data_IF_526333468239
#
_entry.id   IF_526333468239
#
_cell.length_a   1.000
_cell.length_b   1.000
_cell.length_c   1.000
_cell.angle_alpha   90.00
_cell.angle_beta   90.00
_cell.angle_gamma   90.00
#
_symmetry.space_group_name_H-M   'P 1'
#
loop_
_entity.id
_entity.type
_entity.pdbx_description
1 polymer ?
#
# COMPACT_ATOMS: atom_id res chain seq x y z
N UNK A 1 20.82 6.03 -7.45
CA UNK A 1 19.39 6.51 -7.33
C UNK A 1 18.92 7.03 -7.00
N UNK A 2 18.34 8.62 -7.79
CA UNK A 2 17.37 9.63 -7.07
C UNK A 2 16.29 9.48 -6.66
N UNK A 3 15.97 9.60 -5.40
CA UNK A 3 14.66 9.45 -4.88
C UNK A 3 13.79 10.78 -5.23
N UNK A 4 12.60 10.69 -5.41
CA UNK A 4 11.26 11.57 -5.72
C UNK A 4 10.50 11.86 -4.90
N UNK A 5 10.64 13.34 -4.74
CA UNK A 5 10.18 14.29 -3.41
C UNK A 5 8.98 14.10 -4.05
N UNK A 6 8.08 13.73 -3.38
CA UNK A 6 6.79 13.51 -3.68
C UNK A 6 6.41 14.75 -2.56
N UNK A 7 6.01 16.13 -2.68
CA UNK A 7 5.27 17.40 -2.49
C UNK A 7 3.83 17.14 -1.61
N UNK A 8 3.62 16.04 -1.80
CA UNK A 8 2.16 15.64 -1.27
C UNK A 8 2.36 14.69 -0.47
N UNK A 9 3.43 13.56 -0.51
CA UNK A 9 3.41 12.93 1.17
C UNK A 9 4.71 13.67 1.79
N UNK A 10 4.97 14.66 1.26
CA UNK A 10 5.96 15.62 2.58
C UNK A 10 4.94 15.85 3.54
N UNK A 11 3.61 17.02 2.92
CA UNK A 11 2.90 17.28 3.70
C UNK A 11 1.94 16.39 3.87
N UNK A 12 1.71 15.48 3.66
CA UNK A 12 0.60 14.34 4.21
C UNK A 12 0.93 13.17 5.17
N UNK A 13 2.17 12.72 4.71
CA UNK A 13 3.30 11.23 5.88
C UNK A 13 2.95 11.68 6.81
N UNK A 14 3.86 12.87 7.93
CA UNK A 14 4.00 13.10 9.14
C UNK A 14 2.13 12.97 10.11
N UNK A 15 1.53 13.73 9.25
CA UNK A 15 0.07 13.78 9.45
C UNK A 15 -0.77 12.33 9.19
N UNK A 16 -0.51 11.46 8.83
CA UNK A 16 -0.52 9.78 8.63
C UNK A 16 -0.02 9.39 9.71
N UNK A 17 1.30 9.79 10.07
CA UNK A 17 2.00 8.79 10.74
C UNK A 17 1.32 9.38 12.44
N UNK A 18 1.01 10.88 12.61
CA UNK A 18 0.79 10.65 14.22
C UNK A 18 -0.76 10.30 14.37
N UNK A 19 -1.25 9.70 13.47
CA UNK A 19 -2.54 9.25 13.79
C UNK A 19 -3.07 7.68 13.26
N UNK A 20 -2.21 7.30 12.62
CA UNK A 20 -2.46 5.92 12.35
C UNK A 20 -1.07 5.17 12.34
N UNK A 21 -1.09 3.85 13.04
CA UNK A 21 0.13 2.87 13.41
C UNK A 21 -0.09 1.83 11.90
N UNK A 22 0.98 1.41 11.28
CA UNK A 22 0.99 0.45 10.65
C UNK A 22 1.72 -0.82 11.10
N UNK A 23 1.12 -1.82 10.74
CA UNK A 23 1.84 -3.36 11.37
C UNK A 23 2.47 -4.01 9.99
N UNK A 24 2.85 -4.95 9.90
CA UNK A 24 2.92 -5.97 8.77
C UNK A 24 3.50 -7.66 9.70
N UNK A 25 2.91 -8.35 8.68
CA UNK A 25 3.51 -9.55 8.73
C UNK A 25 3.78 -10.11 7.61
N UNK A 26 4.83 -10.84 6.89
CA UNK A 26 5.67 -11.48 6.35
C UNK A 26 5.76 -12.79 5.99
N UNK A 27 5.10 -13.18 5.08
CA UNK A 27 5.95 -14.96 4.94
C UNK A 27 6.01 -15.20 3.37
N UNK A 28 7.81 -15.85 3.64
CA UNK A 28 7.96 -15.49 2.10
C UNK A 28 7.92 -14.02 1.05
N UNK A 29 7.43 -14.13 0.12
CA UNK A 29 6.60 -13.45 -0.58
C UNK A 29 6.01 -12.53 -0.48
N UNK A 30 5.40 -12.78 0.72
CA UNK A 30 4.05 -11.77 0.58
C UNK A 30 3.85 -10.91 1.69
N UNK A 31 3.55 -9.74 1.83
CA UNK A 31 3.06 -9.42 2.97
C UNK A 31 2.00 -8.81 3.57
N UNK A 32 1.47 -9.64 4.79
CA UNK A 32 0.29 -8.16 4.83
C UNK A 32 0.08 -7.10 5.67
N UNK A 33 -0.94 -6.41 5.77
CA UNK A 33 -0.26 -5.00 6.33
C UNK A 33 -1.96 -4.96 7.51
N UNK A 34 -1.26 -4.36 8.38
CA UNK A 34 -2.93 -3.98 9.50
C UNK A 34 -2.18 -2.67 10.00
N UNK A 35 -4.04 -1.57 9.85
CA UNK A 35 -3.59 -0.45 10.02
C UNK A 35 -4.70 -0.08 11.59
N UNK A 36 -4.01 0.43 12.72
CA UNK A 36 -4.97 0.96 13.20
C UNK A 36 -4.61 2.43 14.07
N UNK A 37 -5.98 2.92 14.72
CA UNK A 37 -6.17 4.09 14.94
C UNK A 37 -4.95 4.52 16.37
N UNK A 38 -4.18 5.13 16.20
CA UNK A 38 -3.04 5.23 17.60
C UNK A 38 -3.99 6.16 18.51
N UNK A 39 -4.90 7.00 18.56
CA UNK A 39 -5.58 7.66 19.62
C UNK A 39 -6.70 6.73 19.83
N UNK A 40 -7.40 5.81 19.55
CA UNK A 40 -8.51 4.81 20.05
C UNK A 40 -8.20 3.92 19.80
N UNK A 41 -6.77 2.85 19.69
CA UNK A 41 -6.30 1.82 19.34
C UNK A 41 -7.11 0.65 18.78
N UNK A 42 -8.23 1.51 17.75
CA UNK A 42 -8.87 0.64 16.91
C UNK A 42 -8.45 0.21 15.69
N UNK A 43 -8.46 -1.33 15.65
CA UNK A 43 -7.96 -1.75 14.34
C UNK A 43 -9.23 -1.02 13.36
N UNK A 44 -8.43 -0.20 12.15
CA UNK A 44 -9.33 0.10 10.87
C UNK A 44 -9.17 -0.77 9.93
N UNK A 45 -7.66 -0.96 9.82
CA UNK A 45 -8.06 -2.64 8.70
C UNK A 45 -6.99 -3.72 8.71
N UNK A 46 -7.48 -4.68 8.52
CA UNK A 46 -6.78 -6.01 9.30
C UNK A 46 -6.23 -6.88 7.78
N UNK A 47 -5.94 -6.52 7.10
CA UNK A 47 -5.47 -7.27 5.83
C UNK A 47 -5.24 -6.40 4.38
N UNK A 48 -4.04 -5.87 4.40
CA UNK A 48 -3.93 -5.17 3.00
C UNK A 48 -2.64 -6.04 2.66
N UNK A 49 -2.87 -6.64 1.18
CA UNK A 49 -1.79 -7.90 0.88
C UNK A 49 -1.25 -7.16 -0.47
N UNK A 50 0.20 -7.48 0.01
CA UNK A 50 1.25 -7.15 -1.34
C UNK A 50 1.98 -8.78 -1.20
N UNK A 51 2.01 -8.96 -2.87
CA UNK A 51 3.17 -10.32 -3.14
C UNK A 51 4.07 -10.04 -4.13
N UNK A 52 5.06 -10.30 -3.93
CA UNK A 52 6.65 -10.00 -4.75
C UNK A 52 7.11 -11.15 -5.44
N UNK A 53 6.88 -11.03 -7.13
CA UNK A 53 7.22 -11.98 -7.98
C UNK A 53 8.93 -11.76 -8.46
N UNK A 54 9.97 -12.18 -7.59
CA UNK A 54 10.89 -11.80 -8.16
C UNK A 54 11.71 -12.24 -9.77
N UNK A 55 11.35 -13.22 -10.24
CA UNK A 55 10.97 -13.89 -11.49
C UNK A 55 10.44 -12.67 -12.72
N UNK A 56 9.77 -12.24 -12.21
CA UNK A 56 8.57 -11.04 -13.23
C UNK A 56 9.16 -9.51 -12.81
N UNK A 57 10.06 -9.42 -11.82
CA UNK A 57 10.10 -8.56 -11.20
C UNK A 57 8.83 -7.41 -11.25
N UNK A 58 7.98 -8.21 -10.18
CA UNK A 58 6.53 -7.54 -10.18
C UNK A 58 6.39 -7.69 -8.24
N UNK A 59 5.69 -6.23 -8.02
CA UNK A 59 5.00 -6.34 -7.23
C UNK A 59 3.44 -6.16 -7.07
N UNK A 60 2.92 -7.59 -6.89
CA UNK A 60 1.36 -7.27 -6.96
C UNK A 60 0.85 -6.80 -5.63
N UNK A 61 -0.28 -6.07 -5.86
CA UNK A 61 -0.93 -5.53 -4.86
C UNK A 61 -2.59 -6.36 -5.32
N UNK A 62 -2.61 -7.58 -4.06
CA UNK A 62 -3.91 -8.39 -4.28
C UNK A 62 -5.09 -7.67 -3.46
N UNK A 63 -4.59 -7.14 -2.40
CA UNK A 63 -5.97 -6.43 -1.85
C UNK A 63 -5.56 -5.11 -1.08
N UNK A 64 -5.93 -4.34 -1.02
CA UNK A 64 -6.31 -2.85 -0.97
C UNK A 64 -7.34 -1.89 -0.61
N UNK A 65 -7.71 -1.73 0.32
CA UNK A 65 -8.79 -1.49 1.28
C UNK A 65 -8.87 -1.23 2.73
N UNK A 66 -8.24 0.32 3.07
CA UNK A 66 -7.38 0.20 4.17
C UNK A 66 -8.63 0.87 5.17
N UNK A 67 -9.83 0.91 4.49
CA UNK A 67 -11.21 1.85 5.52
C UNK A 67 -11.06 2.96 6.12
N UNK A 68 -9.94 3.55 6.14
CA UNK A 68 -9.53 4.86 6.08
C UNK A 68 -10.81 5.86 6.04
N UNK A 69 -11.37 5.50 4.94
CA UNK A 69 -12.39 6.50 5.02
C UNK A 69 -13.92 6.78 5.72
N UNK A 70 -13.44 5.76 7.05
CA UNK A 70 -14.38 5.51 7.88
C UNK A 70 -13.97 6.12 9.05
N UNK A 71 -12.72 7.01 8.91
CA UNK A 71 -12.31 7.60 10.05
C UNK A 71 -12.32 9.45 9.81
N UNK A 72 -12.44 9.88 10.71
CA UNK A 72 -12.39 11.58 10.57
C UNK A 72 -11.54 12.26 9.96
N UNK A 73 -11.72 13.36 9.25
CA UNK A 73 -11.27 13.59 8.38
C UNK A 73 -9.93 12.73 7.24
N UNK A 74 -10.75 12.15 6.58
CA UNK A 74 -10.50 11.12 5.86
C UNK A 74 -9.45 11.18 4.73
N UNK A 75 -9.61 12.03 4.06
CA UNK A 75 -9.30 13.04 3.07
C UNK A 75 -7.68 12.86 2.44
N UNK A 76 -7.33 12.09 1.52
CA UNK A 76 -5.86 11.69 0.87
C UNK A 76 -5.00 10.32 2.34
N UNK A 77 -6.02 9.92 3.28
CA UNK A 77 -5.11 9.34 4.02
C UNK A 77 -5.07 7.59 3.30
N UNK A 78 -5.64 7.08 2.71
CA UNK A 78 -5.52 6.06 1.53
C UNK A 78 -4.50 5.95 0.42
N UNK A 79 -4.41 6.99 -0.04
CA UNK A 79 -3.40 7.61 -0.76
C UNK A 79 -2.12 7.25 0.14
N UNK A 80 -1.85 8.51 1.20
CA UNK A 80 -0.56 8.72 1.72
C UNK A 80 -0.53 6.83 2.36
N UNK A 81 -1.22 6.16 2.60
CA UNK A 81 -1.23 4.53 3.25
C UNK A 81 -0.49 3.80 2.26
N UNK A 82 -0.75 4.04 0.96
CA UNK A 82 -0.53 3.06 -0.50
C UNK A 82 0.68 3.69 -0.49
N UNK A 83 1.22 4.81 -0.40
CA UNK A 83 2.72 5.37 -0.36
C UNK A 83 3.65 4.43 0.82
N UNK A 84 3.28 4.59 1.71
CA UNK A 84 3.99 3.61 2.70
C UNK A 84 4.57 2.92 2.60
N UNK A 85 3.65 1.67 2.30
CA UNK A 85 3.26 0.35 2.31
C UNK A 85 4.37 0.01 0.79
N UNK A 86 3.87 0.94 -0.44
CA UNK A 86 5.02 0.51 -1.65
C UNK A 86 6.50 0.44 -1.45
N UNK A 87 6.43 1.85 -0.71
CA UNK A 87 8.00 2.37 -0.16
C UNK A 87 8.33 1.16 0.72
N UNK A 88 8.16 1.08 1.74
CA UNK A 88 8.40 -0.34 2.70
C UNK A 88 8.41 -1.42 2.14
N UNK A 89 7.95 -1.83 1.36
CA UNK A 89 7.65 -3.36 0.38
C UNK A 89 8.79 -2.94 -0.83
N UNK A 90 9.23 -2.10 -1.31
CA UNK A 90 10.69 -1.65 -1.52
C UNK A 90 11.67 -1.61 -1.14
N UNK A 91 11.95 -0.88 0.11
CA UNK A 91 12.72 -1.70 1.22
C UNK A 91 13.26 -3.36 1.51
N UNK A 92 12.20 -4.04 2.08
CA UNK A 92 12.10 -5.53 2.43
C UNK A 92 12.39 -6.16 1.48
N UNK A 93 12.00 -5.95 0.53
CA UNK A 93 12.07 -6.61 -0.76
C UNK A 93 13.86 -6.64 -1.88
N UNK A 94 14.14 -4.80 -1.22
CA UNK A 94 15.39 -4.68 -2.55
C UNK A 94 14.83 -4.16 -3.28
N UNK A 95 13.65 -4.25 -3.93
CA UNK A 95 13.06 -3.67 -5.34
C UNK A 95 13.80 -2.91 -5.82
N UNK A 96 14.23 -2.65 -6.94
CA UNK A 96 15.21 -2.00 -7.78
C UNK A 96 13.71 -0.94 -9.37
N UNK A 97 14.16 0.05 -9.92
CA UNK A 97 14.04 0.90 -10.36
C UNK A 97 12.92 -0.24 -11.62
N UNK A 98 13.56 -1.36 -12.18
CA UNK A 98 13.17 -2.46 -13.00
C UNK A 98 11.74 -3.10 -12.69
N UNK A 99 11.53 -3.00 -11.03
CA UNK A 99 10.70 -3.62 -10.77
C UNK A 99 8.88 -2.79 -10.87
N UNK A 100 7.74 -3.14 -11.56
CA UNK A 100 6.63 -2.92 -11.35
C UNK A 100 5.79 -2.90 -10.09
N UNK A 101 4.78 -2.40 -10.49
CA UNK A 101 3.34 -2.07 -9.60
C UNK A 101 2.59 -3.11 -10.59
N UNK A 102 1.89 -4.27 -9.83
CA UNK A 102 0.56 -4.48 -11.22
C UNK A 102 -0.79 -4.74 -9.84
N UNK A 103 -1.83 -4.77 -10.50
CA UNK A 103 -3.01 -4.84 -10.06
C UNK A 103 -4.26 -5.19 -10.57
N UNK A 104 -5.51 -5.78 -10.09
CA UNK A 104 -6.67 -5.77 -10.64
C UNK A 104 -7.59 -4.81 -9.59
N UNK A 105 -8.58 -4.22 -10.23
CA UNK A 105 -9.79 -3.33 -10.18
C UNK A 105 -10.64 -3.45 -10.40
N UNK A 106 -11.54 -2.14 -10.01
CA UNK A 106 -13.13 -2.13 -11.06
C UNK A 106 -12.81 -0.80 -11.45
N UNK A 107 -13.27 0.06 -13.35
CA UNK A 107 -12.86 1.24 -13.61
C UNK A 107 -13.09 2.35 -12.66
N UNK A 108 -14.80 2.10 -11.61
CA UNK A 108 -14.66 3.33 -11.00
C UNK A 108 -13.57 3.37 -10.03
N UNK A 109 -13.13 2.39 -9.19
CA UNK A 109 -11.97 2.65 -8.52
C UNK A 109 -10.92 2.78 -9.32
N UNK A 110 -10.58 2.70 -10.42
CA UNK A 110 -9.14 3.21 -11.33
C UNK A 110 -9.03 4.29 -11.39
N UNK A 111 -10.30 4.97 -12.25
CA UNK A 111 -10.48 6.51 -12.00
C UNK A 111 -10.55 7.47 -10.84
N UNK A 112 -11.23 6.95 -9.84
CA UNK A 112 -11.24 7.55 -8.34
C UNK A 112 -10.29 8.13 -7.80
N UNK A 113 -9.37 6.85 -7.47
CA UNK A 113 -8.13 6.39 -6.93
C UNK A 113 -7.03 6.32 -7.77
N UNK A 114 -6.58 5.13 -8.35
CA UNK A 114 -5.53 4.87 -9.03
C UNK A 114 -4.91 6.03 -9.96
N UNK A 115 -5.51 6.28 -11.03
CA UNK A 115 -5.24 7.41 -11.75
C UNK A 115 -5.03 8.94 -11.20
N UNK A 116 -5.55 8.99 -9.94
CA UNK A 116 -5.38 10.12 -8.98
C UNK A 116 -3.68 9.93 -8.14
N UNK A 117 -3.25 8.95 -8.02
CA UNK A 117 -2.24 8.90 -7.41
C UNK A 117 -0.84 9.66 -8.46
N UNK A 118 -0.77 10.59 -8.74
CA UNK A 118 0.22 10.89 -9.61
C UNK A 118 1.50 10.40 -9.19
N UNK A 119 1.89 10.22 -7.69
CA UNK A 119 3.43 9.97 -7.89
C UNK A 119 4.07 8.24 -8.07
N UNK A 120 2.74 7.49 -8.84
CA UNK A 120 2.27 6.12 -9.54
C UNK A 120 2.85 6.24 -10.59
N UNK A 121 1.42 7.36 -11.28
CA UNK A 121 0.88 7.27 -12.32
C UNK A 121 1.09 5.99 -13.25
N UNK A 122 -0.29 5.12 -12.16
CA UNK A 122 -0.65 3.74 -13.04
C UNK A 122 -1.44 4.40 -14.51
N UNK A 123 -1.47 2.96 -15.26
CA UNK A 123 -1.67 3.22 -16.45
C UNK A 123 -2.90 1.59 -16.77
N UNK A 124 -3.69 1.89 -17.58
CA UNK A 124 -4.57 0.28 -17.84
C UNK A 124 -3.56 -0.12 -19.02
N UNK A 125 -3.20 -1.46 -18.67
CA UNK A 125 -2.83 -2.45 -19.10
C UNK A 125 -3.84 -3.47 -20.08
N UNK A 126 -5.08 -3.96 -19.57
CA UNK A 126 -5.88 -4.34 -20.04
C UNK A 126 -7.65 -4.15 -19.55
N UNK A 127 -8.51 -4.48 -19.81
CA UNK A 127 -10.04 -4.71 -19.54
C UNK A 127 -9.90 -5.90 -19.69
N UNK A 128 -10.56 -6.62 -18.34
CA UNK A 128 -10.79 -8.02 -17.86
C UNK A 128 -12.05 -8.26 -18.52
N UNK A 129 -12.64 -9.45 -18.01
CA UNK A 129 -13.99 -10.13 -18.22
C UNK A 129 -13.98 -9.65 -16.94
N UNK A 130 -15.87 -9.35 -16.78
CA UNK A 130 -16.18 -9.18 -15.07
C UNK A 130 -16.26 -8.17 -14.70
N UNK A 131 -16.16 -6.57 -15.44
CA UNK A 131 -15.65 -5.25 -15.39
C UNK A 131 -14.38 -5.16 -14.27
N UNK A 132 -13.60 -6.41 -14.56
CA UNK A 132 -12.26 -5.74 -13.97
C UNK A 132 -11.17 -5.16 -15.10
N UNK A 133 -10.42 -4.30 -13.88
CA UNK A 133 -9.12 -3.37 -15.22
C UNK A 133 -7.94 -3.60 -14.30
N UNK A 134 -7.08 -4.07 -15.34
CA UNK A 134 -5.85 -4.41 -14.70
C UNK A 134 -4.91 -3.45 -14.83
N UNK A 135 -4.26 -2.65 -14.31
CA UNK A 135 -3.29 -1.67 -13.68
C UNK A 135 -1.97 -2.07 -13.27
N UNK A 136 -0.83 -0.87 -13.86
CA UNK A 136 0.73 -1.69 -14.18
C UNK A 136 0.83 0.05 -13.74
N UNK A 137 2.39 0.03 -13.02
CA UNK A 137 3.17 0.93 -12.63
C UNK A 137 4.49 0.84 -12.28
N UNK A 138 5.16 2.28 -12.66
CA UNK A 138 6.49 1.95 -11.95
C UNK A 138 6.34 1.98 -10.68
N UNK A 139 7.89 1.50 -10.24
CA UNK A 139 8.08 1.74 -8.64
C UNK A 139 9.29 2.89 -8.24
N UNK A 140 8.24 3.85 -7.90
CA UNK A 140 9.32 5.05 -7.70
C UNK A 140 9.22 5.47 -6.08
N UNK A 141 10.32 5.10 -5.89
CA UNK A 141 10.88 5.40 -4.59
C UNK A 141 10.89 6.95 -3.66
N UNK A 142 9.72 6.94 -2.84
CA UNK A 142 9.39 8.20 -2.71
C UNK A 142 10.38 8.32 -1.24
N UNK A 143 10.53 9.52 -0.85
CA UNK A 143 11.58 10.29 0.54
C UNK A 143 9.96 9.98 1.73
N UNK A 144 10.05 8.63 2.23
CA UNK A 144 8.92 8.23 3.13
C UNK A 144 10.29 7.65 4.24
N UNK A 145 9.34 8.38 5.49
CA UNK A 145 10.11 7.42 6.84
C UNK A 145 9.14 6.26 7.38
N UNK A 146 9.37 5.18 6.84
CA UNK A 146 9.03 3.68 6.81
C UNK A 146 9.22 2.95 8.15
N UNK A 147 10.47 3.57 9.03
CA UNK A 147 10.63 3.07 10.31
C UNK A 147 9.52 2.93 11.36
N UNK A 148 8.56 3.70 10.92
CA UNK A 148 7.63 3.75 11.97
C UNK A 148 6.58 2.24 11.69
N UNK A 149 6.83 1.61 10.41
CA UNK A 149 6.16 0.20 10.48
C UNK A 149 6.96 -0.69 11.03
N UNK A 150 5.98 -1.42 12.18
CA UNK A 150 6.50 -1.89 13.06
C UNK A 150 6.16 -3.88 12.34
N UNK A 151 7.21 -4.76 13.04
CA UNK A 151 6.73 -6.16 12.88
C UNK A 151 5.36 -6.37 13.57
N UNK A 152 4.24 -7.06 12.91
CA UNK A 152 3.10 -7.81 13.80
C UNK A 152 3.19 -8.75 14.90
N UNK A 153 2.51 -8.15 15.67
CA UNK A 153 2.64 -9.65 16.60
C UNK A 153 1.45 -9.91 16.95
N UNK A 154 1.00 -11.36 16.70
CA UNK A 154 -0.53 -11.91 17.10
C UNK A 154 -0.44 -12.43 18.43
N UNK A 155 -1.78 -12.24 18.76
CA UNK A 155 -2.19 -12.83 19.83
C UNK A 155 -1.74 -14.38 19.79
N UNK A 156 -2.22 -15.47 20.90
CA UNK A 156 -2.63 -16.47 20.94
C UNK A 156 -3.19 -17.32 19.89
N UNK A 157 -4.25 -16.96 19.41
CA UNK A 157 -5.70 -17.25 18.70
C UNK A 157 -5.20 -16.40 17.58
N UNK A 158 -4.56 -15.48 17.31
CA UNK A 158 -4.55 -14.85 15.52
C UNK A 158 -3.83 -16.12 14.60
N UNK A 159 -4.62 -15.90 13.24
CA UNK A 159 -3.75 -16.78 12.08
C UNK A 159 -3.84 -15.68 11.36
N UNK A 160 -2.50 -15.77 10.54
CA UNK A 160 -2.06 -14.60 9.47
C UNK A 160 -3.30 -15.12 8.39
N UNK A 161 -3.52 -14.49 7.20
CA UNK A 161 -3.69 -14.39 5.77
C UNK A 161 -5.27 -15.23 5.87
N UNK A 162 -6.02 -15.55 6.92
CA UNK A 162 -6.98 -16.49 7.21
C UNK A 162 -8.32 -15.53 7.09
N UNK A 163 -8.30 -14.68 7.13
CA UNK A 163 -9.88 -13.19 6.98
C UNK A 163 -10.21 -12.84 5.92
#
# INVERSE_FOLDING_TARGET
>A
MQHLESKFMLANGPLFNSRFAISYFRESSCIEYFIKNRISSETISSSLVFSYNPTKKDLHVSRFYPELYLQSAPRYMSSVCFGFLINHCAEIYCLDGACHISLETVPTVCDNFYRKLKDFNFHVIKYGLGNVVELESDINRLFLDTSLIMKHIYGEDEVPFMK
#
